data_IF_218820572402
#
_entry.id   IF_218820572402
#
_cell.length_a   1.000
_cell.length_b   1.000
_cell.length_c   1.000
_cell.angle_alpha   90.00
_cell.angle_beta   90.00
_cell.angle_gamma   90.00
#
_symmetry.space_group_name_H-M   'P 1'
#
loop_
_entity.id
_entity.type
_entity.pdbx_description
1 polymer ?
#
# COMPACT_ATOMS: atom_id res chain seq x y z
N UNK A 1 1.60 2.89 34.97
CA UNK A 1 1.02 2.52 34.28
C UNK A 1 1.21 1.53 33.27
N UNK A 2 0.59 0.32 33.07
CA UNK A 2 1.29 -0.73 31.37
C UNK A 2 0.24 0.14 30.69
N UNK A 3 1.08 0.94 30.27
CA UNK A 3 0.62 1.17 28.44
C UNK A 3 0.09 0.23 27.77
N UNK A 4 -1.56 0.71 26.91
CA UNK A 4 -2.26 -0.45 26.62
C UNK A 4 -1.52 -0.48 24.81
N UNK A 5 -0.78 -1.20 24.45
CA UNK A 5 -0.16 -1.40 23.21
C UNK A 5 -1.40 -1.40 21.90
N UNK A 6 -0.76 -1.03 21.03
CA UNK A 6 -1.22 -0.77 19.64
C UNK A 6 -0.75 -1.05 18.86
N UNK A 7 -1.53 -2.28 18.32
CA UNK A 7 -1.23 -3.06 16.99
C UNK A 7 -1.87 -2.06 15.69
N UNK A 8 -0.79 -2.44 14.91
CA UNK A 8 -0.45 -1.43 13.51
C UNK A 8 -0.86 -2.21 12.45
N UNK A 9 -2.08 -2.76 11.76
CA UNK A 9 -2.50 -3.78 10.81
C UNK A 9 -2.49 -2.91 9.04
N UNK A 10 -1.73 -1.55 9.04
CA UNK A 10 -1.59 -0.64 8.08
C UNK A 10 0.07 -1.53 7.07
N UNK A 11 -0.06 -1.76 5.68
CA UNK A 11 0.84 -2.51 4.98
C UNK A 11 2.21 -1.35 4.56
N UNK A 12 3.35 -2.01 4.76
CA UNK A 12 4.20 -0.98 3.95
C UNK A 12 3.80 0.03 3.18
N UNK A 13 4.31 1.55 2.86
CA UNK A 13 5.58 1.84 4.14
C UNK A 13 4.92 2.67 5.24
N UNK A 14 3.25 2.73 5.23
CA UNK A 14 2.48 3.52 5.81
C UNK A 14 2.46 3.04 7.28
N UNK A 15 2.74 1.53 7.42
CA UNK A 15 3.15 1.08 8.66
C UNK A 15 4.26 1.56 9.72
N UNK A 16 5.24 1.95 8.89
CA UNK A 16 6.33 2.22 9.42
C UNK A 16 6.30 4.12 9.78
N UNK A 17 5.46 4.82 8.62
CA UNK A 17 5.07 5.99 9.41
C UNK A 17 4.24 6.05 10.55
N UNK A 18 2.93 5.29 10.79
CA UNK A 18 2.41 5.12 11.66
C UNK A 18 3.33 4.92 13.26
N UNK A 19 4.06 3.71 12.92
CA UNK A 19 4.90 3.48 14.46
C UNK A 19 5.81 4.86 14.51
N UNK A 20 6.01 5.56 13.63
CA UNK A 20 6.71 6.66 14.24
C UNK A 20 6.39 6.68 14.67
N UNK A 21 5.18 7.62 13.96
CA UNK A 21 4.00 8.68 14.82
C UNK A 21 3.77 8.44 16.32
N UNK A 22 3.22 6.68 16.33
CA UNK A 22 3.25 6.23 17.48
C UNK A 22 4.20 6.35 18.91
N UNK A 23 5.32 6.05 18.17
CA UNK A 23 6.43 6.28 19.09
C UNK A 23 6.89 7.70 19.40
N UNK A 24 6.35 8.88 18.65
CA UNK A 24 6.59 9.77 19.42
C UNK A 24 5.48 10.74 20.40
N UNK A 25 4.24 9.66 20.18
CA UNK A 25 3.38 10.00 21.47
C UNK A 25 3.87 8.80 22.32
N UNK A 26 4.89 8.31 22.71
CA UNK A 26 5.26 7.61 23.84
C UNK A 26 4.26 6.26 24.00
N UNK A 27 4.03 6.04 22.63
CA UNK A 27 3.08 5.01 23.05
C UNK A 27 3.69 3.68 22.14
N UNK A 28 3.40 2.51 22.77
CA UNK A 28 3.74 0.91 22.65
C UNK A 28 3.23 0.42 21.83
N UNK A 29 3.42 0.48 19.80
CA UNK A 29 3.36 0.29 18.95
C UNK A 29 3.57 -0.85 18.66
N UNK A 30 2.99 -2.23 17.94
CA UNK A 30 3.06 -3.52 17.52
C UNK A 30 2.91 -2.99 15.68
N UNK A 31 3.92 -3.44 14.98
CA UNK A 31 3.63 -3.91 13.35
C UNK A 31 2.98 -5.47 13.48
N UNK A 32 1.59 -5.72 12.64
CA UNK A 32 1.09 -6.56 12.14
C UNK A 32 0.39 -6.60 11.16
N UNK A 33 0.76 -5.88 9.80
CA UNK A 33 0.50 -5.87 8.48
C UNK A 33 -0.37 -6.83 8.17
N UNK A 34 -1.72 -6.42 7.75
CA UNK A 34 -2.73 -7.42 7.43
C UNK A 34 -2.23 -8.00 5.81
N UNK A 35 -2.04 -6.80 5.32
CA UNK A 35 -1.84 -6.81 3.63
C UNK A 35 -0.51 -6.74 3.50
N UNK A 36 0.17 -7.68 2.48
CA UNK A 36 1.73 -7.96 2.37
C UNK A 36 1.52 -7.62 0.65
N UNK A 37 2.90 -7.34 0.49
CA UNK A 37 3.09 -7.67 -1.06
C UNK A 37 3.64 -8.85 -1.87
N UNK A 38 2.82 -9.78 -2.49
CA UNK A 38 3.77 -10.56 -2.75
C UNK A 38 4.40 -10.92 -4.39
N UNK A 39 5.27 -11.26 -4.96
CA UNK A 39 6.09 -11.61 -6.33
C UNK A 39 4.45 -12.33 -6.45
N UNK A 40 3.84 -11.93 -8.03
CA UNK A 40 3.52 -13.00 -8.78
C UNK A 40 4.18 -14.05 -9.50
N UNK A 41 3.70 -15.13 -9.40
CA UNK A 41 4.58 -16.22 -10.63
C UNK A 41 4.76 -16.10 -11.73
N UNK A 42 4.65 -14.88 -12.30
CA UNK A 42 4.53 -14.81 -14.05
C UNK A 42 6.10 -14.26 -14.29
N UNK A 43 6.12 -14.91 -15.64
CA UNK A 43 7.02 -15.12 -16.39
C UNK A 43 7.21 -13.67 -17.18
N UNK A 44 8.43 -13.39 -16.85
CA UNK A 44 8.94 -11.65 -17.05
C UNK A 44 8.90 -12.03 -18.99
N UNK A 45 7.94 -11.01 -19.83
CA UNK A 45 8.00 -11.39 -21.17
C UNK A 45 9.47 -10.52 -21.88
N UNK A 46 9.51 -11.49 -23.10
CA UNK A 46 10.52 -10.61 -23.66
C UNK A 46 10.43 -9.01 -23.57
N UNK A 47 11.48 -8.50 -23.34
CA UNK A 47 11.73 -6.98 -23.15
C UNK A 47 12.21 -6.23 -24.36
N UNK A 48 12.69 -6.73 -25.43
CA UNK A 48 13.54 -6.25 -26.10
C UNK A 48 13.34 -5.37 -26.97
N UNK A 49 11.40 -5.00 -27.10
CA UNK A 49 10.79 -4.01 -27.76
C UNK A 49 10.35 -2.62 -26.66
N UNK A 50 11.20 -3.40 -25.41
CA UNK A 50 10.94 -2.27 -24.36
C UNK A 50 11.34 -1.21 -24.12
N UNK A 51 10.63 0.15 -25.24
CA UNK A 51 11.46 1.30 -24.82
C UNK A 51 11.20 2.26 -23.70
N UNK A 52 9.97 2.23 -23.11
CA UNK A 52 9.73 3.21 -21.70
C UNK A 52 9.00 2.16 -20.97
N UNK A 53 9.63 2.47 -19.59
CA UNK A 53 8.67 1.09 -17.90
C UNK A 53 7.89 2.79 -17.61
N UNK A 54 6.61 2.27 -16.86
CA UNK A 54 6.19 3.37 -16.57
C UNK A 54 5.92 2.31 -15.20
N UNK A 55 5.88 3.30 -14.16
CA UNK A 55 5.47 3.09 -13.11
C UNK A 55 4.63 3.80 -12.01
N UNK A 56 3.61 3.58 -11.82
CA UNK A 56 2.90 4.56 -10.68
C UNK A 56 2.55 3.80 -8.95
N UNK A 57 3.93 3.05 -9.06
CA UNK A 57 4.45 3.24 -7.47
C UNK A 57 5.68 2.59 -7.47
N UNK A 58 6.48 2.91 -6.00
CA UNK A 58 8.17 2.61 -5.86
C UNK A 58 7.84 1.29 -5.62
N UNK A 59 7.44 0.54 -5.43
CA UNK A 59 6.97 -1.21 -5.21
C UNK A 59 7.06 -1.34 -6.77
N UNK A 60 6.69 -1.13 -7.42
CA UNK A 60 5.95 -1.90 -9.02
C UNK A 60 7.81 -1.50 -9.78
N UNK A 61 8.64 -0.24 -9.19
CA UNK A 61 9.99 -0.61 -9.44
C UNK A 61 11.01 -1.85 -8.62
N UNK A 62 10.94 -1.21 -7.39
CA UNK A 62 11.57 -2.99 -6.72
C UNK A 62 11.07 -4.21 -7.83
N UNK A 63 9.51 -4.50 -7.50
CA UNK A 63 9.40 -5.97 -8.65
C UNK A 63 9.92 -5.72 -9.78
N UNK A 64 10.33 -4.75 -10.33
CA UNK A 64 10.84 -4.81 -11.72
C UNK A 64 12.38 -5.30 -11.44
N UNK A 65 12.46 -4.07 -10.56
CA UNK A 65 14.16 -4.53 -10.69
C UNK A 65 14.86 -6.06 -9.88
N UNK A 66 13.57 -6.52 -9.19
CA UNK A 66 14.30 -8.31 -8.82
C UNK A 66 14.27 -9.13 -9.92
N UNK A 67 12.76 -8.78 -11.07
CA UNK A 67 12.48 -9.97 -11.79
C UNK A 67 13.35 -9.06 -13.07
N UNK A 68 14.17 -8.30 -13.30
CA UNK A 68 14.65 -8.11 -15.09
C UNK A 68 16.16 -7.07 -14.44
N UNK A 69 17.11 -7.66 -15.22
CA UNK A 69 18.33 -6.74 -15.19
C UNK A 69 17.92 -5.63 -16.16
N UNK A 70 17.29 -5.25 -16.74
CA UNK A 70 16.74 -4.56 -18.00
C UNK A 70 16.71 -2.74 -17.36
N UNK A 71 17.44 -2.16 -17.63
CA UNK A 71 17.43 -0.42 -17.34
C UNK A 71 18.11 0.13 -18.01
N UNK A 72 17.73 0.25 -19.31
CA UNK A 72 17.63 0.97 -20.69
C UNK A 72 17.01 1.85 -21.23
N UNK A 73 15.51 1.37 -20.74
CA UNK A 73 14.13 2.27 -20.96
C UNK A 73 14.51 3.38 -20.03
N UNK A 74 13.54 4.47 -20.81
CA UNK A 74 12.89 5.46 -20.06
C UNK A 74 12.52 4.63 -19.19
N UNK A 75 12.46 4.95 -17.75
CA UNK A 75 11.64 5.23 -16.10
C UNK A 75 10.61 6.50 -16.08
N UNK A 76 9.16 5.77 -16.20
CA UNK A 76 8.53 7.37 -16.18
C UNK A 76 7.64 6.97 -15.19
N UNK A 77 7.72 7.77 -13.93
CA UNK A 77 7.03 7.49 -12.69
C UNK A 77 6.10 8.49 -12.44
N UNK A 78 5.50 8.16 -11.59
CA UNK A 78 3.97 8.96 -11.10
C UNK A 78 4.47 9.78 -10.02
N UNK A 79 5.79 10.07 -9.48
CA UNK A 79 6.03 11.29 -8.38
C UNK A 79 7.09 10.85 -8.08
N UNK A 80 7.56 11.74 -7.03
CA UNK A 80 9.20 12.05 -6.05
C UNK A 80 9.29 10.61 -5.67
N UNK A 81 8.61 9.96 -4.93
CA UNK A 81 8.71 8.57 -4.33
C UNK A 81 9.63 7.21 -5.47
N UNK A 82 8.72 7.53 -6.48
CA UNK A 82 8.50 6.43 -7.50
C UNK A 82 9.91 7.04 -8.50
N UNK A 83 10.19 7.79 -8.36
CA UNK A 83 11.46 8.55 -8.79
C UNK A 83 12.88 8.15 -8.72
N UNK A 84 12.85 8.66 -6.99
CA UNK A 84 13.40 7.74 -6.55
C UNK A 84 14.06 6.69 -6.16
N UNK A 85 13.09 5.89 -6.27
CA UNK A 85 13.32 4.22 -6.29
C UNK A 85 14.16 3.95 -7.48
N UNK A 86 13.40 4.16 -8.58
CA UNK A 86 14.27 3.96 -10.16
C UNK A 86 14.99 4.49 -10.07
N UNK A 87 15.98 5.52 -9.95
CA UNK A 87 17.37 6.25 -10.09
C UNK A 87 17.89 5.31 -8.59
N UNK A 88 17.85 4.75 -7.78
CA UNK A 88 18.48 3.72 -6.45
C UNK A 88 18.49 2.48 -7.12
N UNK A 89 17.47 2.08 -8.30
CA UNK A 89 17.29 0.65 -8.93
C UNK A 89 18.62 0.69 -10.06
N UNK A 90 19.18 1.66 -10.60
CA UNK A 90 19.45 1.97 -11.89
C UNK A 90 19.39 2.52 -12.68
N UNK A 91 18.08 2.91 -12.88
CA UNK A 91 17.89 3.94 -14.56
C UNK A 91 18.55 4.69 -14.55
N UNK A 92 18.91 5.02 -16.07
CA UNK A 92 19.62 6.02 -15.90
C UNK A 92 19.03 7.52 -16.45
N UNK A 93 17.77 7.49 -17.28
CA UNK A 93 16.52 7.91 -18.12
C UNK A 93 15.76 8.03 -16.92
N UNK A 94 14.98 8.85 -15.65
CA UNK A 94 14.20 8.53 -15.28
C UNK A 94 13.07 10.08 -15.04
N UNK A 95 11.86 9.82 -15.51
CA UNK A 95 10.61 11.13 -15.74
C UNK A 95 10.24 11.06 -14.30
N UNK A 96 10.04 12.25 -13.82
CA UNK A 96 8.84 12.10 -12.75
C UNK A 96 8.02 13.34 -12.96
N UNK A 97 6.78 12.67 -12.93
CA UNK A 97 5.59 13.31 -12.76
C UNK A 97 4.81 14.02 -11.48
N UNK A 98 3.95 14.88 -11.69
CA UNK A 98 3.91 15.30 -10.22
C UNK A 98 2.38 15.47 -10.07
N UNK A 99 1.44 14.37 -10.55
CA UNK A 99 0.07 13.92 -10.16
C UNK A 99 -0.14 12.53 -10.36
N UNK A 100 -1.53 12.21 -9.94
CA UNK A 100 -1.49 10.62 -10.81
C UNK A 100 -1.17 9.76 -12.05
N UNK A 101 -2.20 8.35 -12.04
CA UNK A 101 -1.61 7.63 -12.86
C UNK A 101 -2.30 8.72 -14.39
N UNK A 102 -3.26 9.14 -14.16
CA UNK A 102 -4.41 9.93 -15.18
C UNK A 102 -2.97 11.34 -15.90
N UNK A 103 -2.55 12.23 -14.72
CA UNK A 103 -1.84 13.13 -15.15
C UNK A 103 -0.29 12.28 -16.00
N UNK A 104 0.19 11.35 -15.41
CA UNK A 104 1.31 10.96 -16.10
C UNK A 104 0.82 9.88 -17.76
N UNK A 105 0.02 9.80 -17.73
CA UNK A 105 -0.23 9.28 -19.15
C UNK A 105 -0.85 10.43 -19.94
N UNK A 106 -0.84 11.53 -19.56
CA UNK A 106 -0.71 12.48 -19.91
C UNK A 106 0.44 13.28 -20.43
N UNK A 107 1.44 13.31 -19.35
CA UNK A 107 2.71 13.26 -19.78
C UNK A 107 3.63 12.86 -20.88
N UNK A 108 3.42 11.71 -20.74
CA UNK A 108 4.18 10.70 -21.82
C UNK A 108 3.59 10.86 -23.08
N UNK A 109 2.09 11.28 -23.29
CA UNK A 109 1.86 11.93 -24.36
C UNK A 109 1.95 13.28 -25.13
N UNK A 110 2.12 13.96 -23.87
CA UNK A 110 2.94 15.08 -24.67
C UNK A 110 4.23 14.99 -24.77
N UNK A 111 5.43 14.34 -23.95
CA UNK A 111 6.41 14.12 -24.77
C UNK A 111 6.71 12.94 -25.86
N UNK A 112 6.44 12.11 -25.90
CA UNK A 112 6.28 11.42 -27.19
C UNK A 112 5.38 11.30 -28.37
N UNK A 113 5.53 11.16 -29.73
CA UNK A 113 5.22 11.20 -30.82
C UNK A 113 4.06 9.87 -30.86
N UNK A 114 2.96 10.57 -31.35
CA UNK A 114 1.84 9.43 -31.68
C UNK A 114 2.47 8.50 -32.63
N UNK A 115 1.73 7.11 -31.89
CA UNK A 115 2.33 5.72 -32.67
C UNK A 115 3.81 5.35 -31.87
N UNK A 116 4.06 5.82 -30.82
CA UNK A 116 4.94 5.19 -30.49
C UNK A 116 4.33 3.73 -29.61
N UNK A 117 5.82 3.07 -29.85
CA UNK A 117 4.89 1.19 -29.66
C UNK A 117 6.46 1.31 -28.01
N UNK A 118 6.16 0.19 -27.21
CA UNK A 118 7.34 -0.24 -26.39
C UNK A 118 7.02 0.09 -25.38
N UNK A 119 5.68 0.56 -24.89
CA UNK A 119 5.33 0.86 -23.64
C UNK A 119 5.20 0.25 -22.91
N UNK A 120 5.71 -0.13 -21.71
CA UNK A 120 4.91 -1.01 -20.99
C UNK A 120 4.96 -0.80 -19.08
N UNK A 121 3.39 -0.76 -19.06
CA UNK A 121 3.17 -0.32 -16.97
C UNK A 121 3.29 -1.71 -16.81
N UNK A 122 4.45 -1.23 -15.59
CA UNK A 122 4.34 -2.18 -14.66
C UNK A 122 4.12 -1.72 -13.15
N UNK A 123 3.27 -2.60 -12.86
CA UNK A 123 2.48 -2.33 -11.49
C UNK A 123 2.02 -3.88 -10.73
N UNK A 124 1.00 -3.44 -9.74
CA UNK A 124 0.15 -4.35 -8.70
C UNK A 124 -0.43 -4.86 -10.10
N UNK A 125 -0.97 -6.06 -10.05
CA UNK A 125 -2.27 -6.44 -10.57
C UNK A 125 -3.72 -5.95 -10.79
N UNK A 126 -3.77 -5.04 -9.39
CA UNK A 126 -5.11 -4.72 -9.34
C UNK A 126 -4.83 -3.38 -9.82
N UNK A 127 -4.09 -2.84 -10.66
CA UNK A 127 -3.51 -1.58 -11.07
C UNK A 127 -3.86 -1.52 -13.03
N UNK A 128 -4.21 -2.69 -13.10
CA UNK A 128 -4.61 -3.33 -14.64
C UNK A 128 -5.55 -2.11 -15.29
N UNK A 129 -5.73 -1.40 -15.78
CA UNK A 129 -6.71 -0.93 -16.86
C UNK A 129 -6.46 0.38 -17.62
N UNK A 130 -6.78 1.41 -16.58
CA UNK A 130 -6.85 2.92 -16.99
C UNK A 130 -5.76 3.41 -17.72
N UNK A 131 -4.44 3.50 -17.39
CA UNK A 131 -3.38 4.26 -18.04
C UNK A 131 -2.97 3.47 -19.05
N UNK A 132 -2.94 2.18 -19.44
CA UNK A 132 -2.64 1.32 -20.59
C UNK A 132 -4.28 1.60 -21.63
N UNK A 133 -5.04 1.33 -21.49
CA UNK A 133 -6.17 1.92 -22.12
C UNK A 133 -6.21 3.08 -22.14
N UNK A 134 -5.89 4.27 -21.64
CA UNK A 134 -5.79 5.58 -21.83
C UNK A 134 -4.45 5.84 -23.20
N UNK A 135 -3.59 5.74 -22.76
CA UNK A 135 -2.29 5.71 -23.75
C UNK A 135 -2.64 4.47 -25.56
N UNK A 136 -3.87 3.49 -25.01
CA UNK A 136 -4.24 2.37 -26.22
C UNK A 136 -5.01 3.85 -26.88
N UNK A 137 -5.75 4.15 -26.38
CA UNK A 137 -7.59 4.83 -26.78
C UNK A 137 -6.92 5.92 -28.11
N UNK A 138 -5.50 6.40 -27.22
CA UNK A 138 -4.44 7.93 -27.75
C UNK A 138 -3.60 7.35 -28.88
N UNK A 139 -3.72 5.99 -29.53
CA UNK A 139 -3.02 5.49 -30.38
C UNK A 139 -1.38 4.97 -30.36
N UNK A 140 -1.14 4.90 -28.97
CA UNK A 140 0.26 4.26 -28.22
C UNK A 140 0.20 2.88 -28.21
N UNK A 141 1.16 1.92 -28.96
CA UNK A 141 1.48 0.98 -28.37
C UNK A 141 1.95 0.44 -26.82
N UNK A 142 1.00 0.54 -25.75
CA UNK A 142 1.03 0.14 -24.72
C UNK A 142 0.65 -1.00 -24.20
N UNK A 143 1.68 -1.72 -23.17
CA UNK A 143 1.14 -2.92 -22.46
C UNK A 143 1.37 -2.80 -20.86
N UNK A 144 0.72 -4.05 -20.63
CA UNK A 144 0.61 -4.09 -18.88
C UNK A 144 0.92 -5.04 -18.41
N UNK A 145 2.35 -5.57 -17.08
CA UNK A 145 2.62 -6.26 -16.91
C UNK A 145 2.75 -5.80 -15.40
N UNK A 146 1.58 -7.47 -14.55
CA UNK A 146 1.45 -7.36 -13.32
C UNK A 146 2.51 -8.13 -13.00
N UNK A 147 3.74 -7.89 -11.96
CA UNK A 147 4.48 -8.82 -11.10
C UNK A 147 4.36 -8.93 -9.68
N UNK A 148 3.04 -8.16 -9.04
CA UNK A 148 3.10 -8.44 -7.77
C UNK A 148 1.43 -8.13 -7.53
N UNK A 149 0.83 -8.78 -6.80
CA UNK A 149 -0.07 -8.76 -6.13
C UNK A 149 -0.29 -8.38 -4.84
N UNK A 150 -1.27 -7.90 -3.76
CA UNK A 150 -1.67 -7.46 -2.56
C UNK A 150 -2.30 -8.56 -1.95
N UNK A 151 -1.74 -9.49 -1.34
CA UNK A 151 -2.22 -10.42 -0.45
C UNK A 151 -2.60 -10.51 0.79
N UNK A 152 -4.23 -10.66 1.79
CA UNK A 152 -4.04 -10.95 3.10
C UNK A 152 -3.02 -11.36 3.35
N UNK A 153 -2.76 -10.88 5.14
CA UNK A 153 -1.95 -11.70 5.66
C UNK A 153 -2.86 -13.23 6.54
N UNK A 154 -2.23 -14.44 6.49
CA UNK A 154 -3.25 -15.28 6.85
C UNK A 154 -2.92 -15.33 8.74
N UNK A 155 -1.70 -14.94 9.31
CA UNK A 155 -2.01 -15.07 10.78
C UNK A 155 -1.24 -13.37 11.32
N UNK A 156 -1.75 -12.75 12.24
CA UNK A 156 -1.55 -11.82 12.59
C UNK A 156 0.45 -11.83 13.33
N UNK A 157 1.20 -10.81 13.47
CA UNK A 157 2.15 -10.90 14.10
C UNK A 157 2.33 -11.67 15.70
N UNK A 158 3.44 -12.72 15.88
CA UNK A 158 3.23 -13.42 17.09
C UNK A 158 3.22 -12.25 18.29
N UNK A 159 4.01 -10.76 18.26
CA UNK A 159 3.63 -10.41 19.22
C UNK A 159 2.12 -9.59 19.34
N UNK A 160 1.32 -9.44 17.84
CA UNK A 160 0.05 -9.08 18.36
C UNK A 160 -0.81 -9.90 18.91
N UNK A 161 -0.57 -10.81 18.45
CA UNK A 161 -1.12 -12.08 19.01
C UNK A 161 -0.94 -12.50 20.56
N UNK A 162 0.24 -12.34 20.96
CA UNK A 162 0.47 -12.57 22.70
C UNK A 162 -0.10 -10.58 23.31
N UNK A 163 -0.25 -10.04 22.90
CA UNK A 163 -0.72 -8.84 23.26
C UNK A 163 -2.56 -8.61 23.59
N UNK A 164 -2.95 -9.25 22.03
CA UNK A 164 -4.45 -9.59 22.48
C UNK A 164 -4.76 -10.63 23.17
N UNK A 165 -4.21 -11.40 23.49
CA UNK A 165 -4.27 -12.71 24.56
C UNK A 165 -4.10 -12.31 25.76
N UNK A 166 -2.81 -11.49 25.96
CA UNK A 166 -2.24 -10.81 27.06
C UNK A 166 -3.47 -9.66 28.33
N UNK A 167 -4.07 -8.88 27.37
CA UNK A 167 -5.35 -8.22 27.80
C UNK A 167 -5.64 -7.31 26.87
N UNK A 168 -6.03 -5.81 27.24
CA UNK A 168 -6.36 -5.20 26.29
C UNK A 168 -5.77 -4.12 25.45
N UNK A 169 -5.77 -4.28 24.12
CA UNK A 169 -4.87 -3.97 23.06
C UNK A 169 -6.20 -2.94 22.22
N UNK A 170 -5.34 -1.90 21.73
CA UNK A 170 -5.74 -0.70 20.28
C UNK A 170 -5.27 -1.57 19.00
N UNK A 171 -6.31 -1.27 17.84
CA UNK A 171 -6.00 -1.70 17.05
C UNK A 171 -6.12 -1.05 15.91
N UNK A 172 -5.06 -0.37 15.18
CA UNK A 172 -5.70 0.61 14.04
C UNK A 172 -6.02 0.35 13.00
N UNK A 173 -7.12 0.20 12.34
CA UNK A 173 -7.77 -0.08 10.93
C UNK A 173 -7.54 0.97 10.27
N UNK A 174 -6.84 1.09 8.94
CA UNK A 174 -6.68 1.65 7.83
C UNK A 174 -7.42 1.66 6.57
N UNK A 175 -8.04 0.32 6.44
CA UNK A 175 -8.94 -0.07 5.13
C UNK A 175 -9.53 -1.35 5.27
N UNK A 176 -10.92 -1.48 4.65
CA UNK A 176 -12.00 -2.19 4.97
C UNK A 176 -11.51 -3.92 4.35
N UNK A 177 -10.03 -3.68 3.37
CA UNK A 177 -8.97 -5.05 3.30
C UNK A 177 -8.60 -5.65 4.48
N UNK A 178 -7.66 -4.71 5.23
CA UNK A 178 -6.76 -5.10 6.10
C UNK A 178 -7.67 -5.17 7.27
N UNK A 179 -9.03 -4.42 7.45
CA UNK A 179 -9.67 -5.09 8.51
C UNK A 179 -10.59 -6.70 8.19
N UNK A 180 -10.70 -7.01 7.05
CA UNK A 180 -11.29 -8.09 6.36
C UNK A 180 -10.22 -9.36 7.29
N UNK A 181 -9.00 -8.54 6.04
CA UNK A 181 -8.02 -9.64 6.84
C UNK A 181 -7.70 -10.23 7.95
N UNK A 182 -7.51 -9.21 8.92
CA UNK A 182 -7.52 -9.30 10.76
C UNK A 182 -8.40 -9.58 11.55
N UNK A 183 -9.90 -9.52 10.38
CA UNK A 183 -11.14 -10.27 11.25
C UNK A 183 -10.93 -11.75 10.87
N UNK A 184 -10.08 -12.27 9.87
CA UNK A 184 -10.07 -13.65 9.78
C UNK A 184 -8.90 -14.22 10.52
N UNK A 185 -7.55 -13.44 10.47
CA UNK A 185 -6.43 -14.00 11.46
C UNK A 185 -6.17 -13.85 12.89
N UNK A 186 -7.20 -12.46 13.46
CA UNK A 186 -7.44 -12.87 14.50
C UNK A 186 -8.00 -13.89 15.36
N UNK A 187 -8.12 -14.03 16.47
CA UNK A 187 -8.85 -15.10 17.35
C UNK A 187 -9.74 -14.46 18.54
N UNK A 188 -10.04 -14.55 19.58
CA UNK A 188 -10.91 -13.73 20.35
C UNK A 188 -10.65 -11.97 20.33
N UNK A 189 -11.40 -10.95 20.32
CA UNK A 189 -11.40 -9.81 20.04
C UNK A 189 -11.82 -9.53 21.46
N UNK A 190 -12.84 -9.71 22.60
CA UNK A 190 -13.53 -9.19 23.40
C UNK A 190 -12.65 -8.42 24.22
N UNK A 191 -11.90 -8.26 23.72
CA UNK A 191 -11.04 -7.13 24.73
C UNK A 191 -10.15 -5.86 24.16
N UNK A 192 -10.50 -6.22 22.42
CA UNK A 192 -9.77 -5.43 21.41
C UNK A 192 -10.67 -3.74 21.38
N UNK A 193 -9.57 -2.87 21.63
CA UNK A 193 -10.22 -1.47 21.09
C UNK A 193 -10.29 -1.05 19.74
N UNK A 194 -11.37 -1.39 18.84
CA UNK A 194 -11.07 -1.12 17.58
C UNK A 194 -11.11 0.76 17.11
N UNK A 195 -9.74 1.17 16.71
CA UNK A 195 -9.97 2.34 16.07
C UNK A 195 -9.92 2.23 14.36
N UNK A 196 -11.06 2.61 13.73
CA UNK A 196 -10.90 2.47 12.26
C UNK A 196 -10.63 4.27 11.93
N UNK A 197 -10.40 4.03 10.66
CA UNK A 197 -9.84 5.28 9.81
C UNK A 197 -11.34 6.03 9.33
N UNK A 198 -12.41 4.82 9.05
CA UNK A 198 -13.50 5.36 8.46
C UNK A 198 -14.54 4.09 8.78
N UNK A 199 -15.83 4.55 8.65
CA UNK A 199 -17.48 3.42 8.91
C UNK A 199 -16.52 2.37 7.75
N UNK A 200 -16.52 2.56 6.21
CA UNK A 200 -16.61 1.32 5.57
C UNK A 200 -15.20 0.92 6.06
N UNK A 201 -14.18 1.36 6.20
CA UNK A 201 -12.79 0.33 6.91
C UNK A 201 -13.20 -0.41 8.25
N UNK A 202 -14.51 0.10 8.95
CA UNK A 202 -14.87 -0.66 10.34
C UNK A 202 -15.52 -2.07 9.56
N UNK A 203 -16.38 -1.59 8.97
CA UNK A 203 -17.56 -3.07 8.10
C UNK A 203 -17.02 -4.31 8.25
N UNK A 204 -16.10 -4.91 8.08
CA UNK A 204 -15.25 -6.34 8.41
C UNK A 204 -15.56 -7.00 9.30
N UNK A 205 -15.45 -5.90 10.82
CA UNK A 205 -15.43 -6.13 11.63
C UNK A 205 -17.28 -6.97 12.43
N UNK A 206 -17.97 -5.79 11.55
CA UNK A 206 -19.33 -6.27 11.98
C UNK A 206 -19.32 -7.75 12.27
N UNK A 207 -19.98 -7.81 13.53
CA UNK A 207 -20.81 -9.34 13.80
C UNK A 207 -19.44 -10.15 14.79
N UNK A 208 -17.99 -9.01 14.97
CA UNK A 208 -17.09 -10.10 15.56
C UNK A 208 -17.68 -9.32 17.08
N UNK A 209 -17.16 -9.82 18.51
CA UNK A 209 -17.23 -9.53 20.18
C UNK A 209 -15.93 -8.73 19.94
N UNK A 210 -16.12 -7.67 19.90
CA UNK A 210 -15.26 -6.59 20.43
C UNK A 210 -15.15 -5.36 21.49
N UNK A 211 -14.46 -5.22 22.07
CA UNK A 211 -14.47 -4.09 23.51
C UNK A 211 -15.33 -2.94 23.04
N UNK A 212 -14.71 -2.22 22.04
CA UNK A 212 -14.73 -1.01 21.82
C UNK A 212 -14.82 -0.28 20.26
N UNK A 213 -15.72 0.22 19.14
CA UNK A 213 -15.23 0.97 17.94
C UNK A 213 -15.18 2.15 18.30
N UNK A 214 -14.32 2.45 17.70
CA UNK A 214 -14.38 3.91 17.28
C UNK A 214 -13.75 4.27 16.11
N UNK A 215 -14.70 5.63 15.31
CA UNK A 215 -14.31 5.68 14.31
C UNK A 215 -13.64 7.33 14.11
N UNK A 216 -12.97 7.08 13.72
CA UNK A 216 -12.21 8.71 13.05
C UNK A 216 -13.25 9.79 12.24
N UNK A 217 -12.72 10.69 13.27
CA UNK A 217 -13.45 12.04 12.81
C UNK A 217 -13.62 12.47 10.88
N UNK A 218 -12.38 12.36 10.38
CA UNK A 218 -12.29 12.17 8.99
C UNK A 218 -11.19 11.25 8.57
N UNK A 219 -11.04 11.03 7.20
CA UNK A 219 -10.62 9.59 7.12
C UNK A 219 -8.97 10.07 6.24
N UNK A 220 -8.64 10.51 7.85
CA UNK A 220 -6.82 10.39 7.37
C UNK A 220 -5.98 10.33 8.75
N UNK A 221 -4.82 10.34 8.79
CA UNK A 221 -4.39 9.83 9.85
C UNK A 221 -4.33 10.48 11.57
N UNK A 222 -4.32 11.99 10.88
CA UNK A 222 -4.18 12.68 11.88
C UNK A 222 -5.74 12.67 13.43
N UNK A 223 -6.86 12.41 12.38
CA UNK A 223 -8.06 12.14 12.95
C UNK A 223 -8.22 10.34 13.46
N UNK A 224 -7.11 9.62 12.75
CA UNK A 224 -7.45 8.04 13.50
C UNK A 224 -6.64 8.41 14.85
N UNK A 225 -5.64 8.88 14.73
CA UNK A 225 -4.61 9.18 15.68
C UNK A 225 -5.40 10.08 17.43
N UNK A 226 -5.94 11.07 16.89
CA UNK A 226 -6.80 11.54 17.78
C UNK A 226 -7.91 10.78 18.82
N UNK A 227 -8.47 10.06 17.85
CA UNK A 227 -9.40 8.55 18.73
C UNK A 227 -8.88 8.16 19.11
N UNK A 228 -7.78 7.45 18.71
CA UNK A 228 -7.22 6.51 19.77
C UNK A 228 -6.58 7.33 20.75
N UNK A 229 -5.80 8.89 20.58
CA UNK A 229 -5.63 9.15 21.97
C UNK A 229 -7.27 9.08 23.39
N UNK A 230 -7.95 9.68 21.98
CA UNK A 230 -9.29 9.66 23.04
C UNK A 230 -9.74 8.43 23.67
N UNK A 231 -9.83 7.19 22.85
CA UNK A 231 -9.73 6.10 23.55
C UNK A 231 -9.07 5.53 24.58
N UNK A 232 -7.21 5.42 25.02
CA UNK A 232 -6.40 5.73 25.46
C UNK A 232 -6.98 6.40 26.49
N UNK A 233 -7.62 7.68 26.79
CA UNK A 233 -7.79 8.30 27.79
C UNK A 233 -8.97 7.82 28.66
N UNK A 234 -9.32 7.34 28.02
CA UNK A 234 -10.49 6.30 29.12
C UNK A 234 -10.68 5.09 29.73
N UNK A 235 -9.05 4.57 29.32
CA UNK A 235 -8.62 3.69 30.00
C UNK A 235 -7.88 3.61 30.83
#
# INVERSE_FOLDING_TARGET
MVSVPVIVTRAEPGATETMQRLKAMGLAAIASPMLALAPLDAAVPDLSGVAHLVFTSANGVRFFAGASPLRTPVAWCVGPSTAAAAREAGFADVREGTGDAADLAADIMAALPPGTEGILHVANEAAAGELVARLKAAGYGADFLALYETRPADDLSPEAEAALAAGPACVLIHSAKAAAAFAWAAGALDRAIVIAISAAAARPLAGREIAALHVAAAPNEDALLDALAGAAGSL
#
